data_IF_908079117416
#
_entry.id   IF_908079117416
#
_cell.length_a   1.000
_cell.length_b   1.000
_cell.length_c   1.000
_cell.angle_alpha   90.00
_cell.angle_beta   90.00
_cell.angle_gamma   90.00
#
_symmetry.space_group_name_H-M   'P 1'
#
loop_
_entity.id
_entity.type
_entity.pdbx_description
1 polymer ?
#
# COMPACT_ATOMS: atom_id res chain seq x y z
N UNK A 1 1.16 12.16 -7.03
CA UNK A 1 0.10 11.93 -8.10
C UNK A 1 0.29 9.73 -7.86
N UNK A 2 1.36 9.77 -8.54
CA UNK A 2 1.72 8.01 -8.19
C UNK A 2 3.49 7.95 -8.02
N UNK A 3 4.04 6.96 -7.84
CA UNK A 3 5.30 7.06 -7.53
C UNK A 3 6.10 7.35 -8.93
N UNK A 4 5.57 7.14 -10.22
CA UNK A 4 5.91 7.90 -11.94
C UNK A 4 5.85 9.01 -11.76
N UNK A 5 5.52 9.55 -10.66
CA UNK A 5 4.88 11.31 -10.77
C UNK A 5 5.50 12.40 -10.94
N UNK A 6 5.87 13.39 -10.77
CA UNK A 6 6.33 14.19 -10.40
C UNK A 6 6.06 15.70 -9.69
N UNK A 7 5.56 15.78 -8.69
CA UNK A 7 4.64 16.86 -8.31
C UNK A 7 4.99 18.40 -8.31
N UNK A 8 6.43 18.43 -7.99
CA UNK A 8 7.09 19.70 -8.27
C UNK A 8 7.18 20.38 -9.14
N UNK A 9 6.44 20.12 -10.40
CA UNK A 9 6.57 20.45 -11.85
C UNK A 9 5.04 21.35 -12.32
N UNK A 10 4.37 20.90 -11.07
CA UNK A 10 3.14 21.23 -11.54
C UNK A 10 2.59 22.09 -10.36
N UNK A 11 2.73 21.70 -8.79
CA UNK A 11 2.25 21.87 -7.76
C UNK A 11 3.33 23.22 -7.08
N UNK A 12 3.08 24.57 -6.70
CA UNK A 12 3.47 25.30 -6.20
C UNK A 12 4.12 25.30 -4.54
N UNK A 13 5.62 25.37 -3.92
CA UNK A 13 5.31 24.89 -2.78
C UNK A 13 4.84 25.45 -1.64
N UNK A 14 4.79 26.84 -2.29
CA UNK A 14 3.31 27.61 -1.01
C UNK A 14 2.06 26.87 -0.83
N UNK A 15 1.70 26.05 -1.96
CA UNK A 15 0.13 25.59 -1.58
C UNK A 15 0.27 24.34 -0.85
N UNK A 16 1.71 23.74 -1.30
CA UNK A 16 1.81 22.31 -0.73
C UNK A 16 1.75 22.40 1.07
N UNK A 17 2.34 23.73 1.22
CA UNK A 17 3.06 24.01 3.03
C UNK A 17 1.67 24.33 3.34
N UNK A 18 0.58 25.12 2.60
CA UNK A 18 -0.94 25.82 3.18
C UNK A 18 -1.50 24.54 3.36
N UNK A 19 -1.25 23.68 2.92
CA UNK A 19 -2.06 21.69 3.17
C UNK A 19 -1.24 21.11 3.88
N UNK A 20 -0.09 21.40 4.29
CA UNK A 20 0.85 20.68 5.25
C UNK A 20 0.02 21.33 6.89
N UNK A 21 -0.18 22.30 6.98
CA UNK A 21 -0.92 23.11 8.19
C UNK A 21 -2.29 22.65 8.22
N UNK A 22 -2.76 21.98 7.54
CA UNK A 22 -4.09 21.12 7.30
C UNK A 22 -4.15 19.78 7.83
N UNK A 23 -3.29 19.18 8.31
CA UNK A 23 -3.34 18.10 8.41
C UNK A 23 -4.49 17.09 9.01
N UNK A 24 -5.49 16.47 8.88
CA UNK A 24 -6.27 15.89 9.71
C UNK A 24 -5.56 15.15 11.09
N UNK A 25 -4.63 14.44 10.77
CA UNK A 25 -3.55 13.44 11.79
C UNK A 25 -3.09 14.32 12.92
N UNK A 26 -2.69 15.43 12.34
CA UNK A 26 -2.00 16.53 13.22
C UNK A 26 -3.23 16.69 14.21
N UNK A 27 -4.22 17.28 13.36
CA UNK A 27 -5.56 18.11 14.32
C UNK A 27 -6.30 17.25 15.12
N UNK A 28 -6.21 15.96 14.81
CA UNK A 28 -6.87 15.10 15.59
C UNK A 28 -6.15 15.03 16.79
N UNK A 29 -5.05 14.73 16.45
CA UNK A 29 -4.04 14.23 17.38
C UNK A 29 -4.58 15.21 18.98
N UNK A 30 -4.34 16.59 18.32
CA UNK A 30 -4.19 17.77 19.21
C UNK A 30 -5.48 17.63 19.93
N UNK A 31 -6.47 17.16 19.14
CA UNK A 31 -8.13 17.37 19.55
C UNK A 31 -7.69 16.08 20.90
N UNK A 32 -7.67 15.52 20.82
CA UNK A 32 -7.60 13.70 21.53
C UNK A 32 -6.61 14.88 22.50
N UNK A 33 -5.37 15.04 22.47
CA UNK A 33 -5.11 15.59 23.49
C UNK A 33 -5.34 16.66 24.61
N UNK A 34 -6.27 17.65 23.77
CA UNK A 34 -6.60 19.03 24.47
C UNK A 34 -7.77 18.24 25.30
N UNK A 35 -8.19 16.69 25.24
CA UNK A 35 -9.39 16.67 26.01
C UNK A 35 -9.07 15.08 26.88
N UNK A 36 -7.55 15.56 26.95
CA UNK A 36 -6.55 14.05 27.65
C UNK A 36 -7.37 12.14 27.40
N UNK A 37 -7.92 12.42 26.38
CA UNK A 37 -8.23 11.02 25.54
C UNK A 37 -6.79 10.41 25.10
N UNK A 38 -5.71 11.00 24.67
CA UNK A 38 -4.46 10.77 24.29
C UNK A 38 -2.94 11.62 24.69
N UNK A 39 -2.03 10.71 25.24
CA UNK A 39 -0.74 11.12 26.10
C UNK A 39 0.11 10.88 24.81
N UNK A 40 1.71 11.19 24.81
CA UNK A 40 2.59 11.50 23.87
C UNK A 40 3.18 10.15 23.93
N UNK A 41 2.94 9.35 25.35
CA UNK A 41 3.38 7.81 25.24
C UNK A 41 2.80 7.12 24.51
N UNK A 42 1.24 7.23 24.39
CA UNK A 42 0.67 5.90 23.95
C UNK A 42 0.31 6.80 22.33
N UNK A 43 0.39 7.77 21.71
CA UNK A 43 0.66 7.87 20.33
C UNK A 43 2.25 7.54 19.95
N UNK A 44 3.01 7.39 20.76
CA UNK A 44 4.50 6.85 20.36
C UNK A 44 4.09 5.34 20.34
N UNK A 45 3.79 4.54 21.68
CA UNK A 45 3.50 3.65 21.49
C UNK A 45 2.60 3.03 20.27
N UNK A 46 1.51 3.95 19.70
CA UNK A 46 0.47 3.67 18.52
C UNK A 46 1.71 3.32 17.22
N UNK A 47 2.53 4.51 17.14
CA UNK A 47 3.50 4.33 16.13
C UNK A 47 4.69 2.94 15.92
N UNK A 48 4.65 2.62 17.26
CA UNK A 48 5.94 1.52 17.14
C UNK A 48 4.86 0.15 16.92
N UNK A 49 3.59 0.18 17.52
CA UNK A 49 2.69 -1.50 16.80
C UNK A 49 2.51 -1.42 15.56
N UNK A 50 2.12 0.07 14.80
CA UNK A 50 1.56 -0.17 13.71
C UNK A 50 2.86 -0.33 12.44
N UNK A 51 4.53 -0.02 12.84
CA UNK A 51 5.72 0.00 12.19
C UNK A 51 6.69 -1.50 12.30
N UNK A 52 5.77 -2.32 13.82
CA UNK A 52 5.81 -3.69 13.65
C UNK A 52 5.03 -4.22 12.85
N UNK A 53 3.49 -4.08 12.82
CA UNK A 53 2.75 -4.32 12.22
C UNK A 53 3.21 -4.65 10.20
N UNK A 54 3.52 -3.06 10.11
CA UNK A 54 4.11 -2.99 8.78
C UNK A 54 5.48 -4.13 8.68
N UNK A 55 6.43 -4.08 9.41
CA UNK A 55 7.45 -4.91 9.15
C UNK A 55 7.30 -6.24 9.05
N UNK A 56 5.80 -6.59 9.90
CA UNK A 56 5.54 -8.24 9.79
C UNK A 56 4.66 -8.70 8.69
N UNK A 57 4.09 -7.63 8.10
CA UNK A 57 3.37 -7.86 6.72
C UNK A 57 4.83 -7.86 5.91
N UNK A 58 5.71 -7.04 5.41
CA UNK A 58 6.62 -7.33 4.92
C UNK A 58 7.48 -7.99 5.01
N UNK A 59 7.99 -8.82 6.34
CA UNK A 59 8.92 -9.80 5.92
C UNK A 59 8.23 -11.13 5.88
N UNK A 60 6.75 -11.12 5.65
CA UNK A 60 5.87 -12.16 4.97
C UNK A 60 5.72 -11.87 3.62
N UNK A 61 6.23 -11.11 2.90
CA UNK A 61 5.58 -10.99 1.56
C UNK A 61 7.27 -11.39 1.06
N UNK A 62 8.02 -11.08 1.42
CA UNK A 62 9.28 -11.26 1.42
C UNK A 62 9.79 -12.58 0.76
N UNK A 63 9.53 -13.37 1.95
CA UNK A 63 9.72 -14.74 1.56
C UNK A 63 8.34 -15.86 0.69
N UNK A 64 7.93 -15.05 -0.02
CA UNK A 64 6.52 -15.37 -0.53
C UNK A 64 7.49 -15.82 -2.03
N UNK A 65 7.35 -17.24 -2.69
CA UNK A 65 7.68 -17.72 -3.66
C UNK A 65 7.24 -16.40 -4.75
N UNK A 66 7.83 -16.09 -6.07
CA UNK A 66 7.29 -15.71 -7.29
C UNK A 66 6.09 -16.59 -7.73
N UNK A 67 4.57 -15.40 -7.91
CA UNK A 67 3.79 -16.66 -8.54
C UNK A 67 3.94 -17.23 -9.74
N UNK A 68 3.29 -18.51 -9.33
CA UNK A 68 3.17 -19.64 -10.41
C UNK A 68 2.50 -18.44 -12.12
N UNK A 69 3.77 -18.31 -13.34
CA UNK A 69 3.66 -18.13 -14.52
C UNK A 69 2.03 -18.48 -15.14
N UNK A 70 1.62 -19.45 -14.88
CA UNK A 70 0.59 -20.34 -14.79
C UNK A 70 -0.83 -19.41 -14.80
N UNK A 71 -0.71 -18.83 -13.81
CA UNK A 71 -2.01 -18.32 -13.02
C UNK A 71 -2.95 -16.99 -13.65
N UNK A 72 -2.21 -16.44 -14.69
CA UNK A 72 -2.61 -15.65 -15.43
C UNK A 72 -3.92 -16.13 -16.27
N UNK A 73 -4.09 -17.67 -16.44
CA UNK A 73 -5.14 -18.09 -17.45
C UNK A 73 -5.89 -18.88 -16.71
N UNK A 74 -6.00 -19.13 -15.35
CA UNK A 74 -6.89 -19.68 -13.96
C UNK A 74 -8.42 -18.37 -14.05
N UNK A 75 -8.07 -17.33 -14.17
CA UNK A 75 -9.34 -16.74 -13.58
C UNK A 75 -9.89 -15.67 -14.67
N UNK A 76 -9.30 -15.76 -16.32
CA UNK A 76 -10.06 -15.55 -17.48
C UNK A 76 -11.55 -15.47 -17.44
N UNK A 77 -11.92 -16.78 -17.51
CA UNK A 77 -13.07 -17.39 -17.49
C UNK A 77 -13.39 -17.97 -16.44
N UNK A 78 -15.16 -19.20 -16.65
CA UNK A 78 -15.80 -19.64 -15.44
C UNK A 78 -14.96 -21.00 -15.72
N UNK A 79 -14.98 -21.35 -17.09
CA UNK A 79 -14.17 -22.81 -17.26
C UNK A 79 -12.76 -22.21 -18.64
N UNK A 80 -11.70 -22.84 -18.79
CA UNK A 80 -10.73 -22.13 -19.55
C UNK A 80 -10.92 -22.79 -20.61
N UNK A 81 -11.34 -21.90 -21.64
CA UNK A 81 -11.66 -22.58 -23.15
C UNK A 81 -10.20 -22.73 -24.13
N UNK A 82 -10.54 -23.85 -25.06
CA UNK A 82 -10.07 -24.64 -25.82
C UNK A 82 -8.85 -23.76 -25.91
N UNK A 83 -8.66 -22.88 -26.55
CA UNK A 83 -7.81 -21.95 -27.30
C UNK A 83 -6.49 -21.38 -25.87
N UNK A 84 -7.56 -20.96 -24.68
CA UNK A 84 -6.51 -20.85 -23.83
C UNK A 84 -5.41 -21.59 -22.95
N UNK A 85 -6.06 -23.07 -23.03
CA UNK A 85 -5.73 -24.50 -23.17
C UNK A 85 -4.71 -24.42 -23.70
N UNK A 86 -4.81 -24.30 -24.99
CA UNK A 86 -3.48 -24.66 -25.95
C UNK A 86 -2.30 -23.39 -25.24
N UNK A 87 -2.55 -22.28 -25.50
CA UNK A 87 -1.89 -21.31 -25.44
C UNK A 87 -0.92 -21.20 -24.07
N UNK A 88 -1.74 -22.11 -22.60
CA UNK A 88 -0.85 -22.41 -21.57
C UNK A 88 0.06 -23.67 -21.19
N UNK A 89 -0.58 -24.49 -22.56
CA UNK A 89 0.31 -25.73 -22.32
C UNK A 89 1.59 -25.51 -23.26
N UNK A 90 1.68 -24.36 -24.66
CA UNK A 90 2.97 -23.79 -25.32
C UNK A 90 3.84 -22.88 -24.17
N UNK A 91 2.99 -22.23 -23.35
CA UNK A 91 3.42 -21.31 -22.63
C UNK A 91 4.46 -22.17 -21.68
N UNK A 92 3.60 -23.10 -20.82
CA UNK A 92 4.83 -23.73 -19.95
C UNK A 92 5.62 -24.77 -19.97
N UNK A 93 5.35 -24.97 -21.71
CA UNK A 93 6.24 -26.25 -22.48
C UNK A 93 7.43 -25.45 -22.78
N UNK A 94 7.96 -24.02 -22.96
CA UNK A 94 9.57 -23.94 -23.06
C UNK A 94 10.39 -23.31 -21.75
#
# INVERSE_FOLDING_TARGET
HTTADDPTKYQPPAELEAWRQRDPITRYRKFLMDRTLLTDAQDEQLHDEVNAEFQAALDLYEVLPPPDPARQFDYTYAELPPQLQRQREEFLGF
#
